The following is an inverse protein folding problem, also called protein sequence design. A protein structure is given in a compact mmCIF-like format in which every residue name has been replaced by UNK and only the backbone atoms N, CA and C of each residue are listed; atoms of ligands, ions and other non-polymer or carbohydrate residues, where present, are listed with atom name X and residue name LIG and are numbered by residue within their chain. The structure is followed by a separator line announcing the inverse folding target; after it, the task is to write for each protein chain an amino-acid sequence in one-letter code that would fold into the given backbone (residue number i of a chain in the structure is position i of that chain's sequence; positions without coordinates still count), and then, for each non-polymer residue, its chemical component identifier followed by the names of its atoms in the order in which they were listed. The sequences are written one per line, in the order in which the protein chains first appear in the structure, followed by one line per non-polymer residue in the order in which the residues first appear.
data_IF_510830283255
#
_entry.id   IF_510830283255
#
_cell.length_a   1.000
_cell.length_b   1.000
_cell.length_c   1.000
_cell.angle_alpha   90.00
_cell.angle_beta   90.00
_cell.angle_gamma   90.00
#
_symmetry.space_group_name_H-M   'P 1'
#
loop_
_entity.id
_entity.type
_entity.pdbx_description
1 polymer ?
#
# COMPACT_ATOMS: atom_id res chain seq x y z
N UNK A 1 39.91 -41.92 -33.01
CA UNK A 1 39.23 -40.85 -33.88
C UNK A 1 37.84 -39.83 -33.71
N UNK A 2 37.15 -40.86 -34.40
CA UNK A 2 35.71 -40.09 -34.57
C UNK A 2 34.86 -40.64 -33.32
N UNK A 3 34.77 -41.63 -32.53
CA UNK A 3 34.31 -41.60 -31.35
C UNK A 3 34.18 -41.15 -30.20
N UNK A 4 35.84 -40.58 -30.03
CA UNK A 4 36.10 -39.44 -28.84
C UNK A 4 35.50 -38.23 -28.94
N UNK A 5 35.23 -38.07 -30.67
CA UNK A 5 34.52 -36.48 -31.09
C UNK A 5 33.43 -36.24 -30.58
N UNK A 6 32.22 -37.52 -30.95
CA UNK A 6 31.21 -37.34 -30.74
C UNK A 6 30.59 -37.73 -29.21
N UNK A 7 32.06 -38.24 -28.32
CA UNK A 7 31.39 -38.42 -26.67
C UNK A 7 32.06 -37.12 -26.67
N UNK A 8 32.56 -35.73 -27.05
CA UNK A 8 32.42 -34.51 -26.08
C UNK A 8 31.59 -33.94 -27.02
N UNK A 9 30.88 -34.31 -28.08
CA UNK A 9 29.81 -33.00 -28.10
C UNK A 9 28.60 -33.58 -27.84
N UNK A 10 28.28 -34.88 -27.26
CA UNK A 10 27.56 -35.17 -26.11
C UNK A 10 27.72 -35.00 -24.93
N UNK A 11 28.97 -34.56 -24.36
CA UNK A 11 29.28 -34.50 -22.77
C UNK A 11 28.93 -32.28 -22.81
N UNK A 12 29.13 -31.72 -24.12
CA UNK A 12 29.18 -30.29 -24.03
C UNK A 12 27.38 -30.26 -23.95
N UNK A 13 26.84 -30.52 -25.03
CA UNK A 13 25.18 -30.42 -25.07
C UNK A 13 24.69 -30.73 -23.87
N UNK A 14 24.83 -31.89 -23.08
CA UNK A 14 24.36 -32.35 -21.72
C UNK A 14 24.71 -31.53 -20.20
N UNK A 15 26.04 -31.27 -20.50
CA UNK A 15 26.34 -29.75 -19.68
C UNK A 15 25.76 -28.03 -20.32
N UNK A 16 25.93 -27.97 -20.92
CA UNK A 16 24.44 -26.65 -21.65
C UNK A 16 23.12 -26.58 -21.36
N UNK A 17 22.58 -28.55 -21.22
CA UNK A 17 21.58 -28.41 -21.19
C UNK A 17 21.23 -28.06 -19.22
N UNK A 18 22.16 -28.85 -19.19
CA UNK A 18 22.07 -28.91 -17.26
C UNK A 18 22.35 -27.65 -16.92
N UNK A 19 23.04 -26.71 -17.24
CA UNK A 19 23.40 -25.36 -17.18
C UNK A 19 21.59 -23.64 -17.75
N UNK A 20 21.48 -25.05 -18.58
CA UNK A 20 19.98 -24.19 -19.25
C UNK A 20 18.91 -24.38 -18.01
N UNK A 21 19.24 -25.28 -17.48
CA UNK A 21 17.96 -26.04 -16.62
C UNK A 21 17.89 -25.35 -15.18
N UNK A 22 19.71 -25.31 -15.03
CA UNK A 22 19.51 -24.91 -13.87
C UNK A 22 19.61 -23.01 -13.42
N UNK A 23 19.75 -22.39 -14.98
CA UNK A 23 19.28 -20.98 -14.78
C UNK A 23 18.20 -20.73 -15.02
N UNK A 24 16.56 -21.78 -15.43
CA UNK A 24 15.81 -21.71 -15.66
C UNK A 24 15.09 -21.84 -14.57
N UNK A 25 15.34 -22.56 -13.85
CA UNK A 25 15.01 -23.12 -11.93
C UNK A 25 15.27 -21.84 -11.52
N UNK A 26 16.73 -21.47 -11.71
CA UNK A 26 16.87 -19.95 -10.53
C UNK A 26 16.08 -19.07 -10.51
N UNK A 27 15.92 -18.47 -11.86
CA UNK A 27 14.76 -17.83 -12.59
C UNK A 27 13.90 -17.58 -12.08
N UNK A 28 12.88 -19.02 -12.36
CA UNK A 28 11.68 -19.28 -11.58
C UNK A 28 11.68 -18.73 -9.87
N UNK A 29 12.67 -19.33 -9.65
CA UNK A 29 12.63 -19.28 -8.04
C UNK A 29 12.72 -17.70 -7.80
N UNK A 30 13.70 -16.91 -8.56
CA UNK A 30 13.62 -15.38 -8.63
C UNK A 30 12.30 -14.68 -8.89
N UNK A 31 11.54 -15.07 -9.87
CA UNK A 31 10.51 -14.53 -10.36
C UNK A 31 9.13 -15.22 -8.91
N UNK A 32 9.41 -16.51 -8.77
CA UNK A 32 8.78 -16.73 -7.18
C UNK A 32 8.56 -15.86 -6.43
N UNK A 33 9.73 -15.42 -5.89
CA UNK A 33 10.15 -14.18 -5.04
C UNK A 33 10.03 -13.02 -4.98
N UNK A 34 9.84 -12.64 -6.01
CA UNK A 34 9.51 -10.99 -6.25
C UNK A 34 7.42 -11.00 -6.30
N UNK A 35 7.30 -12.22 -6.60
CA UNK A 35 5.37 -11.87 -6.66
C UNK A 35 5.06 -12.39 -5.13
N UNK A 36 6.00 -13.05 -4.56
CA UNK A 36 5.42 -13.08 -2.99
C UNK A 36 5.79 -11.83 -2.41
N UNK A 37 6.89 -11.10 -2.44
CA UNK A 37 6.93 -9.80 -2.46
C UNK A 37 5.64 -9.03 -2.77
N UNK A 38 5.12 -9.01 -4.20
CA UNK A 38 4.06 -7.92 -4.46
C UNK A 38 2.49 -8.27 -3.98
N UNK A 39 3.25 -9.47 -3.49
CA UNK A 39 1.77 -10.14 -2.34
C UNK A 39 1.67 -9.52 -0.71
N UNK A 40 2.87 -9.46 -0.58
CA UNK A 40 2.84 -9.00 0.43
C UNK A 40 2.96 -7.73 1.15
N UNK A 41 3.78 -7.06 0.01
CA UNK A 41 3.31 -5.21 -0.28
C UNK A 41 1.75 -5.16 -0.49
N UNK A 42 1.38 -5.42 -1.18
CA UNK A 42 -0.04 -5.31 -1.12
C UNK A 42 -0.73 -5.56 -0.48
N UNK A 43 -0.93 -6.80 0.44
CA UNK A 43 -1.34 -6.69 1.77
C UNK A 43 -1.26 -6.19 2.97
N UNK A 44 -0.08 -5.47 2.81
CA UNK A 44 0.33 -4.54 4.19
C UNK A 44 -0.27 -2.96 3.51
N UNK A 45 -0.45 -2.69 2.19
CA UNK A 45 -0.98 -1.35 1.64
C UNK A 45 -2.67 -1.70 1.92
N UNK A 46 -3.40 -2.75 1.58
CA UNK A 46 -4.24 -2.87 1.58
C UNK A 46 -4.92 -2.79 2.91
N UNK A 47 -4.25 -3.81 4.22
CA UNK A 47 -4.31 -3.61 5.65
C UNK A 47 -4.26 -1.96 6.38
N UNK A 48 -3.36 -1.15 5.71
CA UNK A 48 -3.53 0.04 6.17
C UNK A 48 -3.97 0.75 5.54
N UNK A 49 -4.75 1.08 4.55
CA UNK A 49 -5.92 1.54 4.09
C UNK A 49 -6.87 1.48 4.22
N UNK A 50 -7.41 0.08 4.39
CA UNK A 50 -8.62 -0.03 5.60
C UNK A 50 -8.85 0.56 6.70
N UNK A 51 -7.16 -0.14 7.50
CA UNK A 51 -7.60 -0.29 8.97
C UNK A 51 -7.51 2.04 9.25
N UNK A 52 -7.09 2.87 8.22
CA UNK A 52 -7.60 4.21 8.06
C UNK A 52 -8.86 5.01 8.20
N UNK A 53 -9.49 4.04 6.76
CA UNK A 53 -10.90 4.02 6.74
C UNK A 53 -11.63 3.62 7.71
N UNK A 54 -11.77 3.06 8.28
CA UNK A 54 -12.39 2.24 9.70
C UNK A 54 -12.17 3.27 10.79
N UNK A 55 -11.05 3.53 10.67
CA UNK A 55 -10.75 4.48 12.25
C UNK A 55 -11.10 5.77 11.65
N UNK A 56 -10.55 6.37 10.71
CA UNK A 56 -11.60 7.91 10.09
C UNK A 56 -12.76 7.97 9.96
N UNK A 57 -13.54 6.31 9.92
CA UNK A 57 -15.16 6.55 9.44
C UNK A 57 -16.04 6.74 11.21
N UNK A 58 -15.03 6.10 11.70
CA UNK A 58 -15.86 5.74 12.88
C UNK A 58 -15.25 7.13 14.04
N UNK A 59 -14.17 7.64 14.11
CA UNK A 59 -13.96 9.16 14.54
C UNK A 59 -14.83 10.15 14.27
N UNK A 60 -15.00 9.98 13.05
CA UNK A 60 -16.24 10.87 12.18
C UNK A 60 -17.53 10.73 12.93
N UNK A 61 -18.11 9.78 12.66
CA UNK A 61 -19.25 9.19 13.50
C UNK A 61 -19.14 9.45 15.12
N UNK A 62 -17.93 9.50 15.87
CA UNK A 62 -18.23 9.92 16.81
C UNK A 62 -18.29 11.27 17.39
N UNK A 63 -17.51 12.10 16.66
CA UNK A 63 -17.24 13.48 16.73
C UNK A 63 -18.03 14.20 16.10
N UNK A 64 -18.97 13.88 15.14
CA UNK A 64 -19.98 14.93 14.42
C UNK A 64 -20.94 15.12 15.44
N UNK A 65 -21.36 14.61 16.30
CA UNK A 65 -21.72 14.56 17.57
C UNK A 65 -21.70 16.04 18.29
N UNK A 66 -20.48 16.61 18.03
CA UNK A 66 -19.56 17.89 19.00
C UNK A 66 -19.37 18.86 17.61
N UNK A 67 -19.37 18.82 16.75
CA UNK A 67 -18.80 20.03 15.61
C UNK A 67 -16.78 19.99 15.32
N UNK A 68 -16.54 18.73 16.18
CA UNK A 68 -14.99 19.45 16.26
C UNK A 68 -14.35 18.08 15.51
N UNK A 69 -14.76 17.83 14.05
CA UNK A 69 -14.15 16.16 13.49
C UNK A 69 -12.53 17.33 12.79
N UNK A 70 -11.31 16.57 13.27
CA UNK A 70 -9.94 16.57 12.53
C UNK A 70 -9.69 15.46 12.19
N UNK A 71 -8.72 15.42 10.98
CA UNK A 71 -8.26 14.68 10.50
C UNK A 71 -7.31 14.40 11.47
N UNK A 72 -6.83 12.99 11.59
CA UNK A 72 -5.40 13.05 12.54
C UNK A 72 -4.11 12.25 11.89
N UNK A 73 -3.05 12.31 11.59
CA UNK A 73 -2.37 11.41 10.72
C UNK A 73 -2.42 9.87 11.07
N UNK A 74 -2.75 9.74 12.32
CA UNK A 74 -2.74 8.38 12.82
C UNK A 74 -4.07 8.24 14.37
N UNK A 75 -4.32 6.90 14.05
CA UNK A 75 -5.43 6.47 14.47
C UNK A 75 -4.79 5.42 15.75
N UNK A 76 -4.62 5.42 17.11
CA UNK A 76 -3.78 4.55 17.82
C UNK A 76 -5.30 3.04 18.39
N UNK A 77 -5.09 2.44 18.13
CA UNK A 77 -6.03 0.95 18.15
C UNK A 77 -6.14 0.86 20.07
N UNK A 78 -7.32 1.71 19.98
CA UNK A 78 -7.31 1.76 21.21
C UNK A 78 -8.64 0.51 21.89
N UNK A 79 -8.75 -0.70 20.60
CA UNK A 79 -9.56 -1.78 21.08
C UNK A 79 -8.74 -2.98 22.18
N UNK A 80 -7.89 -3.03 21.68
CA UNK A 80 -6.60 -3.76 22.65
C UNK A 80 -5.44 -3.25 23.48
N UNK A 81 -5.60 -3.36 24.62
CA UNK A 81 -4.73 -3.13 25.68
C UNK A 81 -3.36 -1.69 25.41
N UNK A 82 -3.34 -0.94 26.37
CA UNK A 82 -2.11 0.20 26.18
C UNK A 82 -0.75 -0.20 25.27
N UNK A 83 -0.15 -1.86 25.28
CA UNK A 83 0.92 -2.52 24.58
C UNK A 83 0.71 -2.24 22.50
N UNK A 84 -0.61 -2.02 22.26
CA UNK A 84 -0.92 -2.40 20.91
C UNK A 84 -1.28 -1.46 20.24
N UNK A 85 -1.19 -0.08 21.06
CA UNK A 85 -1.11 1.00 20.74
C UNK A 85 -0.74 1.89 19.25
N UNK A 86 0.99 1.50 19.38
CA UNK A 86 1.36 1.14 18.36
C UNK A 86 1.86 0.34 17.31
N UNK A 87 1.28 -0.91 17.17
CA UNK A 87 1.28 -2.10 16.16
C UNK A 87 1.21 -1.60 14.98
N UNK A 88 -0.05 -0.52 13.98
CA UNK A 88 -0.06 -0.45 13.31
C UNK A 88 1.04 1.02 12.21
N UNK A 89 1.85 0.99 13.47
CA UNK A 89 3.24 2.13 13.16
C UNK A 89 4.61 1.15 12.87
N UNK A 90 4.61 -0.03 14.11
CA UNK A 90 5.56 -0.63 14.06
C UNK A 90 5.93 -1.48 12.37
N UNK A 91 4.23 -2.04 12.49
CA UNK A 91 4.35 -2.88 11.03
C UNK A 91 4.44 -2.28 9.75
N UNK A 92 4.51 -0.86 9.56
CA UNK A 92 4.45 -0.36 8.52
C UNK A 92 6.07 0.22 8.73
N UNK A 93 6.41 0.38 9.43
CA UNK A 93 7.93 0.57 9.97
C UNK A 93 9.27 -1.16 9.14
N UNK A 94 8.49 -2.10 9.52
CA UNK A 94 8.59 -3.34 9.58
C UNK A 94 8.35 -3.51 7.58
N UNK A 95 7.67 -3.11 7.30
CA UNK A 95 7.58 -3.42 5.60
C UNK A 95 8.19 -2.75 5.10
N UNK A 96 8.34 -1.20 5.66
CA UNK A 96 9.35 0.04 4.69
C UNK A 96 10.28 -0.83 4.49
N UNK A 97 11.20 -1.21 6.06
CA UNK A 97 12.01 -2.34 6.03
C UNK A 97 12.57 -3.14 4.98
N UNK A 98 11.62 -4.50 5.14
CA UNK A 98 11.72 -5.20 4.04
C UNK A 98 11.54 -4.87 2.94
N UNK A 99 11.02 -3.67 2.58
CA UNK A 99 10.56 -3.19 0.86
C UNK A 99 12.13 -2.77 0.57
N UNK A 100 13.05 -1.57 1.67
CA UNK A 100 14.15 -1.38 1.61
C UNK A 100 15.26 -2.52 1.30
N UNK A 101 15.48 -3.59 1.86
CA UNK A 101 16.08 -4.73 1.68
C UNK A 101 16.17 -5.18 0.26
N UNK A 102 14.65 -5.52 -0.44
CA UNK A 102 14.72 -6.30 -1.51
C UNK A 102 14.79 -5.03 -2.69
N UNK A 103 14.35 -3.81 -2.20
CA UNK A 103 14.92 -2.56 -3.48
C UNK A 103 16.34 -2.68 -3.88
N UNK A 104 17.46 -2.85 -2.67
CA UNK A 104 18.71 -2.80 -2.52
C UNK A 104 19.21 -3.88 -2.89
N UNK A 105 18.69 -5.44 -2.89
CA UNK A 105 19.07 -6.22 -3.23
C UNK A 105 18.83 -6.38 -4.86
N UNK A 106 17.89 -5.89 -5.25
CA UNK A 106 17.76 -5.97 -6.74
C UNK A 106 18.73 -4.82 -7.51
N UNK A 107 19.31 -4.08 -6.52
CA UNK A 107 20.08 -2.87 -7.18
C UNK A 107 21.08 -3.47 -7.21
N UNK A 108 21.39 -4.14 -6.03
CA UNK A 108 23.20 -4.32 -5.84
C UNK A 108 23.79 -6.20 -6.72
N UNK A 109 22.00 -6.49 -7.12
CA UNK A 109 22.50 -8.09 -7.77
C UNK A 109 22.85 -7.57 -9.36
N UNK A 110 24.19 -8.19 -9.49
CA UNK A 110 24.98 -8.13 -10.58
C UNK A 110 25.43 -9.49 -10.85
N UNK A 111 24.81 -10.44 -12.07
CA UNK A 111 25.36 -11.21 -12.78
C UNK A 111 25.94 -10.85 -13.58
N UNK A 112 27.54 -11.03 -13.41
CA UNK A 112 28.26 -10.14 -14.57
C UNK A 112 28.75 -10.94 -15.95
N UNK A 113 27.92 -12.46 -16.13
CA UNK A 113 28.00 -13.22 -16.86
C UNK A 113 27.11 -13.55 -17.98
N UNK A 114 26.14 -12.82 -18.14
CA UNK A 114 24.51 -13.25 -19.25
C UNK A 114 23.69 -12.59 -19.17
N UNK A 115 23.81 -10.86 -18.58
CA UNK A 115 23.07 -10.17 -18.32
C UNK A 115 23.48 -8.78 -19.25
N UNK A 116 23.38 -8.31 -20.47
CA UNK A 116 23.62 -7.19 -21.07
C UNK A 116 23.31 -5.67 -20.51
N UNK A 117 24.78 -5.20 -20.03
CA UNK A 117 24.88 -4.17 -19.22
C UNK A 117 23.99 -2.78 -19.95
N UNK A 118 22.69 -2.64 -18.92
CA UNK A 118 22.17 -1.33 -18.89
C UNK A 118 21.80 -0.72 -17.48
N UNK A 119 22.82 0.06 -17.46
CA UNK A 119 22.98 0.92 -16.00
C UNK A 119 21.71 1.60 -15.61
N UNK A 120 20.62 1.66 -16.29
CA UNK A 120 19.43 2.71 -16.34
C UNK A 120 18.35 1.61 -15.80
N UNK A 121 18.66 0.58 -15.40
CA UNK A 121 17.42 -0.80 -14.62
C UNK A 121 17.87 -0.24 -12.85
N UNK A 122 19.24 -0.01 -12.66
CA UNK A 122 19.86 -0.28 -10.95
C UNK A 122 19.91 1.25 -10.75
N UNK A 123 19.97 2.75 -11.63
CA UNK A 123 19.57 3.96 -11.10
C UNK A 123 18.23 4.11 -10.34
N UNK A 124 17.22 2.90 -11.38
CA UNK A 124 15.86 3.08 -11.21
C UNK A 124 15.63 2.50 -10.07
N UNK A 125 15.95 1.10 -9.67
CA UNK A 125 15.84 0.19 -8.64
C UNK A 125 16.28 1.51 -6.91
N UNK A 126 17.83 2.41 -7.37
CA UNK A 126 18.13 2.82 -6.10
C UNK A 126 17.41 3.95 -5.92
N UNK A 127 17.10 4.56 -6.94
CA UNK A 127 15.57 5.65 -6.53
C UNK A 127 14.33 5.39 -6.19
N UNK A 128 14.05 4.20 -6.32
CA UNK A 128 13.21 3.50 -6.01
C UNK A 128 13.03 3.24 -4.45
N UNK A 129 14.78 2.82 -3.77
CA UNK A 129 14.92 2.56 -2.16
C UNK A 129 15.12 3.84 -1.62
N UNK A 130 15.36 4.84 -2.37
CA UNK A 130 15.37 6.57 -1.72
C UNK A 130 14.55 6.89 -1.21
N UNK A 131 13.26 6.91 -2.11
CA UNK A 131 11.81 7.18 -1.95
C UNK A 131 11.42 6.33 -0.92
N UNK A 132 11.52 4.98 -0.79
CA UNK A 132 11.20 4.25 0.50
C UNK A 132 11.99 4.76 1.71
N UNK A 133 13.03 4.86 1.85
CA UNK A 133 13.75 5.10 2.60
C UNK A 133 13.60 6.77 3.38
N UNK A 134 12.70 7.66 2.57
CA UNK A 134 12.38 8.97 2.91
C UNK A 134 10.99 8.49 3.60
N UNK A 135 9.99 7.45 3.17
CA UNK A 135 8.69 7.37 3.88
C UNK A 135 9.37 6.69 5.00
N UNK A 136 10.44 5.52 5.49
CA UNK A 136 10.76 5.01 6.69
C UNK A 136 11.10 6.40 7.77
N UNK A 137 11.91 7.07 7.54
CA UNK A 137 12.04 8.33 7.62
C UNK A 137 11.06 9.18 8.67
N UNK A 138 9.88 9.25 7.39
CA UNK A 138 8.97 10.08 8.04
C UNK A 138 7.97 9.05 9.07
N UNK A 139 8.00 7.52 8.65
CA UNK A 139 7.19 7.27 9.88
C UNK A 139 7.98 6.82 10.99
N UNK A 140 9.40 6.95 11.13
CA UNK A 140 10.28 6.70 12.15
C UNK A 140 9.82 7.81 13.00
N UNK A 141 10.38 9.44 12.46
CA UNK A 141 9.75 10.64 13.10
C UNK A 141 8.46 10.68 13.95
N UNK A 142 7.39 10.01 12.88
CA UNK A 142 5.98 10.21 13.95
C UNK A 142 5.76 8.93 14.60
N UNK A 143 6.61 7.95 14.59
CA UNK A 143 6.97 6.80 16.11
C UNK A 143 7.45 7.80 17.36
N UNK A 144 8.57 8.52 17.22
CA UNK A 144 9.06 9.62 18.19
C UNK A 144 7.80 10.31 18.46
N UNK A 145 7.79 10.91 17.72
CA UNK A 145 6.62 12.24 17.77
C UNK A 145 5.69 11.47 18.90
N UNK A 146 5.09 10.28 18.49
CA UNK A 146 3.78 9.83 19.61
C UNK A 146 4.88 9.08 20.85
N UNK A 147 5.57 8.48 20.37
CA UNK A 147 6.40 7.60 21.43
C UNK A 147 7.26 8.84 22.91
N UNK A 148 7.51 9.87 22.21
CA UNK A 148 8.45 10.92 22.87
C UNK A 148 8.07 12.58 22.97
N UNK A 149 8.10 13.31 24.05
CA UNK A 149 8.30 14.25 23.84
C UNK A 149 9.40 15.51 23.09
N UNK A 150 10.10 14.64 22.57
CA UNK A 150 11.70 15.68 22.00
C UNK A 150 10.99 15.76 20.68
N UNK A 151 9.89 15.73 20.08
CA UNK A 151 10.00 16.18 18.78
C UNK A 151 8.36 16.35 18.28
N UNK A 152 7.80 17.01 19.41
CA UNK A 152 5.97 16.87 18.53
C UNK A 152 5.97 17.93 17.31
N UNK A 153 5.38 17.07 16.80
CA UNK A 153 5.41 17.40 14.81
C UNK A 153 3.99 17.61 14.96
N UNK A 154 3.79 18.46 14.55
CA UNK A 154 2.00 19.14 14.66
C UNK A 154 1.70 17.77 13.14
N UNK A 155 -0.16 17.52 13.32
CA UNK A 155 -0.45 16.58 12.42
C UNK A 155 -0.35 17.77 10.84
N UNK A 156 -0.68 18.61 10.82
CA UNK A 156 -0.52 19.73 9.33
C UNK A 156 0.79 19.84 8.61
N UNK A 157 1.78 19.66 9.63
CA UNK A 157 3.08 19.32 8.67
C UNK A 157 3.62 17.99 8.52
N UNK A 158 3.14 16.79 9.36
CA UNK A 158 2.87 15.65 8.82
C UNK A 158 2.68 15.64 7.47
N UNK A 159 1.31 15.59 7.73
CA UNK A 159 1.01 15.90 5.92
C UNK A 159 1.17 16.41 4.87
N UNK A 160 1.97 17.78 5.22
CA UNK A 160 2.35 18.27 4.03
C UNK A 160 3.68 17.26 4.06
N UNK A 161 4.67 16.77 4.81
CA UNK A 161 5.91 15.96 4.35
C UNK A 161 5.39 14.59 3.65
N UNK A 162 3.85 13.81 3.93
CA UNK A 162 4.39 13.14 3.25
C UNK A 162 3.24 13.09 1.94
N UNK A 163 2.52 14.74 1.84
CA UNK A 163 2.57 15.08 0.08
C UNK A 163 3.58 14.96 -0.52
N UNK A 164 4.42 15.60 0.07
CA UNK A 164 5.99 15.63 -0.53
C UNK A 164 6.58 14.58 -1.11
N UNK A 165 6.35 13.75 -0.07
CA UNK A 165 6.81 12.30 -0.69
C UNK A 165 5.91 11.26 -1.52
N UNK A 166 4.73 11.75 -1.25
CA UNK A 166 4.11 11.37 -2.29
C UNK A 166 4.13 11.18 -3.65
N UNK A 167 4.56 12.63 -3.80
CA UNK A 167 4.68 13.49 -5.33
C UNK A 167 6.64 13.26 -5.21
N UNK A 168 7.31 12.99 -4.90
CA UNK A 168 8.52 12.32 -5.09
C UNK A 168 8.35 10.83 -5.25
N UNK A 169 7.59 10.04 -4.94
CA UNK A 169 7.02 8.48 -5.48
C UNK A 169 6.30 8.77 -6.85
N UNK A 170 5.79 9.80 -7.18
CA UNK A 170 4.93 9.58 -8.65
C UNK A 170 6.48 10.23 -9.37
N UNK A 171 7.21 11.29 -8.98
CA UNK A 171 8.21 11.82 -9.98
C UNK A 171 9.19 10.56 -10.71
N UNK A 172 9.39 9.18 -9.02
CA UNK A 172 10.48 8.55 -9.70
C UNK A 172 9.83 7.55 -10.33
N UNK A 173 8.53 7.22 -10.21
CA UNK A 173 7.51 5.85 -10.64
C UNK A 173 7.01 6.82 -12.40
N UNK A 174 7.16 7.78 -12.43
CA UNK A 174 7.08 8.30 -13.84
C UNK A 174 8.32 8.38 -14.70
N UNK A 175 9.37 8.77 -13.97
CA UNK A 175 10.90 8.81 -14.59
C UNK A 175 10.79 6.78 -14.96
N UNK A 176 11.02 6.26 -14.14
CA UNK A 176 10.56 4.70 -13.77
C UNK A 176 9.83 4.57 -15.63
N UNK A 177 8.68 4.80 -15.51
CA UNK A 177 7.90 4.62 -16.67
C UNK A 177 8.79 4.79 -18.57
N UNK A 178 9.14 5.81 -17.89
CA UNK A 178 9.49 6.76 -19.84
C UNK A 178 10.73 6.07 -19.90
N UNK A 179 11.08 5.07 -18.80
CA UNK A 179 12.85 4.27 -19.11
C UNK A 179 12.62 2.76 -19.32
N UNK A 180 11.55 2.38 -19.31
CA UNK A 180 11.11 1.04 -19.31
C UNK A 180 10.84 0.51 -20.83
N UNK A 181 11.93 -0.32 -21.04
CA UNK A 181 11.95 -1.16 -22.71
C UNK A 181 10.52 -2.20 -22.21
N UNK A 182 9.35 -2.43 -21.54
CA UNK A 182 8.43 -3.01 -21.54
C UNK A 182 7.55 -2.22 -21.52
N UNK A 183 6.73 -1.91 -22.33
CA UNK A 183 5.38 -1.48 -22.47
C UNK A 183 3.88 -1.77 -21.18
N UNK A 184 4.24 -2.84 -21.09
CA UNK A 184 3.27 -3.09 -20.02
C UNK A 184 3.62 -3.45 -18.53
N UNK A 185 4.86 -3.41 -18.14
CA UNK A 185 5.71 -2.30 -16.89
C UNK A 185 5.40 -0.93 -16.94
N UNK A 186 5.67 -0.25 -17.92
CA UNK A 186 5.41 0.82 -17.90
C UNK A 186 4.28 1.52 -17.54
N UNK A 187 3.22 0.78 -18.16
CA UNK A 187 1.79 1.10 -18.09
C UNK A 187 1.56 0.98 -16.90
N UNK A 188 1.79 0.23 -16.14
CA UNK A 188 1.56 -0.46 -14.53
C UNK A 188 2.24 0.99 -13.59
N UNK A 189 3.48 1.53 -13.97
CA UNK A 189 3.95 1.85 -13.26
C UNK A 189 3.71 3.73 -13.37
N UNK A 190 3.26 3.79 -14.54
CA UNK A 190 2.25 4.94 -15.02
C UNK A 190 0.92 5.10 -14.05
N UNK A 191 0.58 4.13 -14.10
CA UNK A 191 -1.04 3.86 -13.48
C UNK A 191 -0.85 4.11 -11.63
N UNK A 192 0.52 3.61 -11.48
CA UNK A 192 1.13 3.34 -10.37
C UNK A 192 1.56 5.29 -9.68
N UNK A 193 2.25 6.16 -10.36
CA UNK A 193 2.21 6.98 -10.61
C UNK A 193 1.13 7.88 -10.82
N UNK A 194 0.32 7.96 -10.86
CA UNK A 194 -1.03 8.57 -10.66
C UNK A 194 -1.68 8.52 -9.68
N UNK A 195 -2.45 7.60 -8.99
CA UNK A 195 -2.38 6.91 -7.56
C UNK A 195 -1.64 8.08 -6.69
N UNK A 196 -0.57 7.86 -6.64
CA UNK A 196 0.62 8.75 -5.76
C UNK A 196 0.26 9.75 -6.20
N UNK A 197 0.15 10.18 -7.02
CA UNK A 197 0.23 12.17 -7.47
C UNK A 197 -1.35 12.37 -7.12
N UNK A 198 -2.57 11.44 -7.07
CA UNK A 198 -3.45 11.73 -6.04
C UNK A 198 -3.66 11.57 -4.81
N UNK A 199 -2.57 10.69 -3.96
CA UNK A 199 -2.49 10.79 -2.67
C UNK A 199 -1.78 12.48 -2.20
N UNK A 200 -0.73 12.62 -3.36
CA UNK A 200 -0.45 13.56 -2.70
C UNK A 200 -0.98 14.84 -2.59
N UNK A 201 -1.82 15.29 -3.91
CA UNK A 201 -2.73 15.86 -3.58
C UNK A 201 -3.87 16.02 -2.52
N UNK A 202 -4.65 14.73 -2.39
CA UNK A 202 -5.45 14.76 -0.85
C UNK A 202 -4.83 14.92 -0.13
N UNK A 203 -3.30 14.66 0.40
CA UNK A 203 -2.82 15.19 1.82
C UNK A 203 -2.72 16.42 2.05
N UNK A 204 -2.05 17.07 0.17
CA UNK A 204 -1.94 18.67 0.83
C UNK A 204 -3.21 19.63 1.29
N UNK A 205 -4.39 19.06 0.54
CA UNK A 205 -5.79 19.05 0.46
C UNK A 205 -6.08 19.24 2.16
N UNK A 206 -5.40 18.22 3.01
CA UNK A 206 -6.11 17.93 4.15
C UNK A 206 -4.79 18.46 5.23
N UNK A 207 -3.42 18.42 4.56
CA UNK A 207 -2.54 20.02 5.21
C UNK A 207 -3.58 21.33 5.61
N UNK A 208 -3.90 22.01 4.45
CA UNK A 208 -4.64 22.77 4.27
C UNK A 208 -5.85 23.19 4.86
N UNK A 209 -6.70 21.92 4.88
CA UNK A 209 -8.10 22.15 5.24
C UNK A 209 -8.31 20.30 6.53
N UNK A 210 -7.92 20.60 7.16
CA UNK A 210 -8.04 18.85 8.40
C UNK A 210 -9.46 18.74 8.15
N UNK A 211 -10.43 19.58 8.28
CA UNK A 211 -11.72 19.03 8.65
C UNK A 211 -12.19 18.62 7.67
N UNK A 212 -11.46 18.71 6.26
CA UNK A 212 -12.41 17.77 5.12
C UNK A 212 -12.31 16.33 5.19
N UNK A 213 -13.55 15.74 6.08
CA UNK A 213 -13.59 14.47 5.85
C UNK A 213 -13.44 13.78 4.45
N UNK A 214 -14.05 14.03 3.51
CA UNK A 214 -13.84 13.41 2.63
C UNK A 214 -12.89 13.38 1.52
N UNK A 215 -11.57 14.28 2.19
CA UNK A 215 -10.72 14.16 1.80
C UNK A 215 -9.53 12.74 2.34
N UNK A 216 -9.92 13.26 4.19
CA UNK A 216 -9.33 11.95 4.41
C UNK A 216 -9.79 10.38 4.01
N UNK A 217 -10.86 10.25 3.74
CA UNK A 217 -11.34 9.08 3.66
C UNK A 217 -10.84 8.89 2.41
N UNK A 218 -11.38 9.91 1.16
CA UNK A 218 -10.55 9.55 -0.29
C UNK A 218 -8.79 9.19 0.05
N UNK A 219 -8.23 9.61 0.91
CA UNK A 219 -6.87 9.46 0.51
C UNK A 219 -6.63 8.14 1.19
N UNK A 220 -7.37 7.28 2.36
CA UNK A 220 -7.61 5.98 2.69
C UNK A 220 -7.87 5.25 1.40
N UNK A 221 -9.05 5.22 0.77
CA UNK A 221 -9.15 4.72 -0.86
C UNK A 221 -8.00 4.81 -1.83
N UNK A 222 -7.38 5.83 -1.72
CA UNK A 222 -6.10 5.64 -2.68
C UNK A 222 -5.13 5.09 -1.92
N UNK A 223 -4.97 4.29 -0.65
CA UNK A 223 -4.04 3.59 -0.42
C UNK A 223 -4.26 1.96 -0.56
N UNK A 224 -6.06 1.87 -0.49
CA UNK A 224 -6.50 1.05 -0.67
C UNK A 224 -5.86 0.34 -2.49
N UNK A 225 -6.10 1.25 -2.81
CA UNK A 225 -6.12 1.37 -4.54
C UNK A 225 -4.49 1.26 -4.52
N UNK A 226 -4.00 1.68 -4.29
CA UNK A 226 -2.32 1.32 -4.68
C UNK A 226 -1.80 0.21 -4.32
N UNK A 227 -2.59 -0.94 -3.30
CA UNK A 227 -2.10 -1.54 -2.29
C UNK A 227 -2.51 -3.12 -3.28
N UNK A 228 -3.87 -3.07 -4.29
CA UNK A 228 -4.77 -3.16 -5.30
C UNK A 228 -3.68 -3.18 -6.43
N UNK A 229 -3.66 -2.00 -6.64
CA UNK A 229 -2.86 -2.42 -8.07
C UNK A 229 -1.30 -2.61 -8.10
N UNK A 230 -0.37 -2.40 -6.94
CA UNK A 230 0.34 -3.66 -6.28
C UNK A 230 0.33 -4.88 -7.26
N UNK A 231 -0.98 -5.38 -6.19
CA UNK A 231 -1.28 -6.80 -6.81
C UNK A 231 -0.76 -7.09 -8.47
N UNK A 232 -1.99 -6.14 -8.71
CA UNK A 232 -2.58 -6.58 -10.44
C UNK A 232 -1.02 -6.64 -11.30
N UNK A 233 -0.21 -5.57 -10.56
CA UNK A 233 0.88 -5.63 -11.34
C UNK A 233 2.10 -6.52 -11.14
N UNK A 234 2.07 -7.32 -9.87
CA UNK A 234 2.91 -8.17 -9.56
C UNK A 234 1.99 -9.69 -10.36
N UNK A 235 0.89 -9.81 -10.93
CA UNK A 235 -0.07 -10.83 -11.24
C UNK A 235 0.60 -10.96 -12.56
N UNK A 236 0.10 -9.42 -13.43
CA UNK A 236 0.31 -8.96 -14.75
C UNK A 236 2.00 -9.45 -15.14
N UNK A 237 2.87 -9.23 -14.46
CA UNK A 237 4.14 -9.63 -14.88
C UNK A 237 5.04 -11.17 -14.92
N UNK A 238 3.83 -11.67 -13.90
CA UNK A 238 4.89 -12.51 -13.14
C UNK A 238 4.17 -13.82 -12.93
N UNK A 239 2.47 -13.88 -13.69
CA UNK A 239 1.77 -14.78 -13.66
C UNK A 239 1.01 -15.47 -14.99
N UNK A 240 2.07 -16.11 -15.73
CA UNK A 240 1.29 -16.00 -17.32
C UNK A 240 -0.30 -16.58 -17.41
N UNK A 241 -0.86 -16.76 -16.29
CA UNK A 241 -2.49 -16.56 -16.81
C UNK A 241 -3.12 -15.49 -17.01
N UNK A 242 -2.30 -14.42 -16.90
CA UNK A 242 -2.38 -13.26 -16.96
C UNK A 242 -2.13 -12.35 -18.28
N UNK A 243 -1.11 -12.78 -18.54
CA UNK A 243 -0.39 -12.17 -19.87
C UNK A 243 -1.43 -12.25 -20.68
N UNK A 244 -2.02 -11.13 -21.62
CA UNK A 244 -2.33 -10.64 -22.59
C UNK A 244 -2.07 -11.75 -23.94
N UNK A 245 -3.05 -12.05 -24.53
CA UNK A 245 -2.88 -13.08 -25.75
C UNK A 245 -2.08 -12.05 -26.98
N UNK A 246 -0.86 -12.29 -27.28
CA UNK A 246 0.28 -12.04 -28.12
C UNK A 246 1.16 -11.10 -27.52
N UNK A 247 1.51 -11.07 -26.27
CA UNK A 247 2.64 -10.85 -25.58
C UNK A 247 3.09 -11.74 -24.92
N UNK A 248 4.56 -12.21 -25.66
CA UNK A 248 5.45 -12.76 -25.05
C UNK A 248 6.46 -12.47 -24.03
N UNK A 249 6.31 -13.21 -23.16
CA UNK A 249 7.82 -13.08 -21.71
C UNK A 249 9.09 -13.20 -22.48
N UNK A 250 9.96 -12.55 -22.94
CA UNK A 250 11.57 -12.70 -23.18
C UNK A 250 12.20 -13.31 -22.48
N UNK A 251 11.92 -14.90 -22.18
CA UNK A 251 12.56 -15.87 -21.89
C UNK A 251 13.61 -16.24 -23.04
N UNK A 252 13.43 -15.88 -23.72
CA UNK A 252 14.28 -16.54 -24.87
C UNK A 252 15.08 -15.79 -25.67
N UNK A 253 16.65 -16.11 -25.19
CA UNK A 253 18.33 -15.70 -25.52
C UNK A 253 18.52 -14.10 -24.94
N UNK A 254 19.80 -14.62 -23.88
CA UNK A 254 20.86 -13.23 -24.17
C UNK A 254 20.44 -12.38 -23.56
N UNK A 255 19.47 -11.85 -22.94
CA UNK A 255 19.30 -10.35 -22.26
C UNK A 255 18.43 -10.74 -21.29
N UNK A 256 18.38 -11.42 -20.32
CA UNK A 256 17.49 -12.15 -19.16
C UNK A 256 17.22 -10.44 -18.54
N UNK A 257 16.85 -9.55 -18.83
CA UNK A 257 16.07 -8.32 -18.11
C UNK A 257 14.89 -9.06 -17.22
N UNK A 258 14.93 -9.52 -16.31
CA UNK A 258 13.37 -9.84 -15.62
C UNK A 258 12.40 -9.10 -15.94
N UNK A 259 11.38 -9.23 -16.00
CA UNK A 259 9.82 -8.96 -16.34
C UNK A 259 9.66 -7.91 -17.69
N UNK A 260 10.54 -8.06 -18.92
CA UNK A 260 10.74 -7.58 -20.25
C UNK A 260 9.61 -8.39 -21.03
N UNK A 261 8.29 -7.82 -20.75
CA UNK A 261 7.40 -8.89 -21.39
C UNK A 261 7.30 -7.46 -22.95
N UNK A 262 7.69 -8.22 -23.99
CA UNK A 262 7.29 -7.32 -25.45
C UNK A 262 6.43 -7.90 -26.03
N UNK A 263 5.71 -6.97 -26.47
CA UNK A 263 4.27 -7.06 -27.52
C UNK A 263 4.99 -7.27 -29.04
N UNK A 264 4.56 -7.93 -29.59
CA UNK A 264 5.32 -8.37 -30.96
C UNK A 264 4.53 -7.44 -32.56
N UNK A 265 3.28 -7.33 -32.21
CA UNK A 265 2.07 -5.75 -32.44
C UNK A 265 1.97 -5.32 -31.45
N UNK A 266 1.76 -4.25 -32.23
CA UNK A 266 1.00 -2.54 -31.89
C UNK A 266 -0.47 -3.11 -31.45
N UNK A 267 -1.05 -3.43 -32.19
CA UNK A 267 -2.39 -3.81 -32.04
C UNK A 267 -3.03 -4.98 -30.43
N UNK A 268 -1.75 -6.12 -30.24
CA UNK A 268 -1.38 -6.51 -29.29
C UNK A 268 -1.27 -5.79 -28.00
N UNK A 269 -0.43 -4.35 -28.38
CA UNK A 269 -0.55 -3.73 -26.83
C UNK A 269 -1.12 -2.53 -26.95
N UNK A 270 -2.55 -2.34 -28.14
CA UNK A 270 -3.20 -1.41 -27.79
C UNK A 270 -4.45 -2.22 -27.12
N UNK A 271 -4.77 -3.15 -27.03
CA UNK A 271 -5.77 -4.46 -26.52
C UNK A 271 -5.03 -4.90 -25.11
N UNK A 272 -3.77 -4.67 -24.78
CA UNK A 272 -3.04 -5.12 -23.73
C UNK A 272 -3.46 -3.68 -22.40
N UNK A 273 -3.20 -2.59 -22.98
CA UNK A 273 -3.56 -1.56 -22.30
C UNK A 273 -4.78 -1.36 -22.15
N UNK A 274 -5.84 -1.63 -22.84
CA UNK A 274 -7.29 -1.31 -23.10
C UNK A 274 -7.51 -2.34 -21.57
N UNK A 275 -7.12 -3.99 -21.43
CA UNK A 275 -7.55 -4.26 -20.76
C UNK A 275 -6.87 -4.15 -19.15
N UNK A 276 -5.84 -3.59 -19.28
CA UNK A 276 -5.16 -3.25 -17.95
C UNK A 276 -6.02 -1.61 -17.84
N UNK A 277 -6.77 -0.98 -18.55
CA UNK A 277 -6.87 0.42 -18.31
C UNK A 277 -8.71 -0.33 -17.90
N UNK A 278 -9.53 -1.21 -17.95
CA UNK A 278 -10.66 -1.75 -17.90
C UNK A 278 -10.50 -2.38 -15.96
N UNK A 279 -9.36 -3.19 -16.43
CA UNK A 279 -8.86 -2.91 -15.17
C UNK A 279 -8.69 -2.67 -13.46
N UNK A 280 -7.79 -1.76 -14.25
CA UNK A 280 -8.33 -0.47 -13.50
C UNK A 280 -9.65 0.63 -12.79
N UNK A 281 -10.40 0.41 -14.06
CA UNK A 281 -11.80 1.11 -13.48
C UNK A 281 -12.64 0.11 -12.74
N UNK A 282 -12.16 -1.51 -12.92
CA UNK A 282 -13.13 -2.01 -11.72
C UNK A 282 -12.24 -2.76 -10.53
N UNK A 283 -10.92 -2.05 -10.22
CA UNK A 283 -10.39 -1.77 -8.65
C UNK A 283 -10.80 -0.63 -8.67
N UNK A 284 -11.03 0.95 -8.95
CA UNK A 284 -12.04 1.80 -8.66
C UNK A 284 -12.96 1.73 -8.06
N UNK A 285 -13.75 1.10 -8.78
CA UNK A 285 -15.26 0.49 -8.17
C UNK A 285 -15.23 -0.21 -7.47
N UNK A 286 -14.69 -1.42 -7.31
CA UNK A 286 -14.19 -2.25 -5.67
C UNK A 286 -13.65 -1.55 -4.92
N UNK A 287 -13.02 -0.12 -4.35
CA UNK A 287 -12.43 0.08 -3.49
C UNK A 287 -13.95 1.79 -3.48
N UNK A 288 -14.26 2.37 -3.98
CA UNK A 288 -15.88 2.66 -4.09
C UNK A 288 -16.96 1.65 -3.29
N UNK A 289 -17.06 1.00 -3.34
CA UNK A 289 -17.43 -0.74 -2.70
C UNK A 289 -17.40 -0.43 -1.19
N UNK A 290 -15.83 -0.69 -0.98
CA UNK A 290 -15.72 -0.66 0.31
C UNK A 290 -16.37 0.58 1.22
N UNK A 291 -15.55 1.64 0.39
CA UNK A 291 -15.85 2.51 0.97
C UNK A 291 -17.28 3.00 1.68
N UNK A 292 -18.11 2.97 0.84
CA UNK A 292 -19.66 2.43 0.78
C UNK A 292 -20.02 1.63 2.24
N UNK A 293 -19.69 0.16 1.98
CA UNK A 293 -19.90 -0.81 3.23
C UNK A 293 -19.50 -0.62 4.36
N UNK A 294 -17.80 0.14 4.28
CA UNK A 294 -17.41 0.92 5.44
C UNK A 294 -18.34 1.47 6.33
N UNK A 295 -18.45 2.48 5.53
CA UNK A 295 -19.37 3.76 6.28
C UNK A 295 -20.88 2.90 6.80
N UNK A 296 -21.51 2.56 6.07
CA UNK A 296 -22.91 1.93 6.40
C UNK A 296 -22.42 0.87 7.49
N UNK A 297 -21.73 0.07 7.17
CA UNK A 297 -21.21 -1.06 8.56
C UNK A 297 -20.89 0.04 10.36
N UNK A 298 -20.27 1.42 10.06
CA UNK A 298 -19.71 2.08 11.09
C UNK A 298 -20.80 3.07 11.57
N UNK A 299 -21.79 3.70 10.40
CA UNK A 299 -23.35 3.82 11.23
C UNK A 299 -23.79 3.05 12.00
N UNK A 300 -24.13 1.98 11.24
CA UNK A 300 -24.75 1.37 11.88
C UNK A 300 -24.40 0.58 13.27
N UNK A 301 -22.98 -0.06 13.51
CA UNK A 301 -22.47 0.06 15.12
C UNK A 301 -22.38 0.98 15.93
N UNK A 302 -22.27 2.06 15.29
CA UNK A 302 -22.19 3.56 16.20
C UNK A 302 -23.30 4.05 16.89
N UNK A 303 -24.33 4.07 15.60
CA UNK A 303 -25.87 3.93 15.71
C UNK A 303 -26.41 2.85 17.38
N UNK A 304 -26.30 1.95 17.01
CA UNK A 304 -26.70 0.79 17.64
C UNK A 304 -25.75 1.21 19.54
N UNK A 305 -24.73 1.61 19.57
CA UNK A 305 -24.16 1.57 20.61
C UNK A 305 -24.58 3.40 21.24
N UNK A 306 -25.41 4.07 20.53
CA UNK A 306 -26.26 5.56 21.04
C UNK A 306 -27.53 4.95 21.69
N UNK A 307 -28.30 4.05 21.01
CA UNK A 307 -29.47 3.56 21.57
C UNK A 307 -29.31 2.60 22.63
N UNK A 308 -27.58 2.29 23.08
CA UNK A 308 -27.71 1.47 24.66
C UNK A 308 -27.67 2.89 25.54
N UNK A 309 -27.16 3.39 25.23
CA UNK A 309 -26.51 5.16 26.42
C UNK A 309 -27.81 5.74 26.48
N UNK A 310 -28.60 5.24 27.22
CA UNK A 310 -29.67 6.83 27.36
C UNK A 310 -28.94 8.08 28.03
N UNK A 311 -28.41 8.72 27.58
CA UNK A 311 -28.33 10.62 27.96
C UNK A 311 -29.49 11.28 28.62
N UNK A 312 -29.35 11.02 30.01
CA UNK A 312 -30.86 11.64 30.70
C UNK A 312 -30.61 12.89 30.27
N UNK A 313 -32.14 13.58 29.89
CA UNK A 313 -31.89 14.85 29.55
C UNK A 313 -31.88 16.09 30.78
N UNK A 314 -31.12 16.44 31.11
CA UNK A 314 -30.55 17.42 31.96
C UNK A 314 -32.09 17.91 32.54
N UNK A 315 -32.43 17.77 33.83
CA UNK A 315 -33.39 18.38 34.27
C UNK A 315 -33.71 19.20 34.83
N UNK A 316 -34.43 20.40 34.48
CA UNK A 316 -34.11 22.24 34.69
C UNK A 316 -34.45 22.19 35.90
N UNK A 317 -34.53 21.65 36.81
CA UNK A 317 -34.81 21.87 37.75
C UNK A 317 -33.85 21.17 39.06
N UNK A 318 -32.29 20.52 38.94
CA UNK A 318 -31.62 20.32 39.76
C UNK A 318 -30.55 21.97 40.10
N UNK A 319 -31.26 23.32 39.98
CA UNK A 319 -30.13 24.29 40.72
C UNK A 319 -31.08 24.35 42.62
N UNK A 320 -31.92 24.04 42.51
CA UNK A 320 -32.17 24.01 44.02
C UNK A 320 -33.15 23.07 44.55
N UNK A 321 -32.38 21.97 44.99
CA UNK A 321 -32.97 20.66 45.97
C UNK A 321 -31.86 20.64 46.45
N UNK A 322 -31.20 21.15 47.16
CA UNK A 322 -30.66 20.64 49.14
C UNK A 322 -31.96 20.48 49.74
N UNK A 323 -32.14 19.40 50.18
CA UNK A 323 -32.37 18.56 51.46
C UNK A 323 -34.10 17.82 51.17
N UNK A 324 -33.95 16.56 50.59
CA UNK A 324 -34.60 15.40 50.97
C UNK A 324 -33.81 14.23 51.65
N UNK A 325 -33.85 14.85 52.57
CA UNK A 325 -33.51 13.12 53.48
C UNK A 325 -34.41 12.50 53.73
N UNK A 326 -34.11 11.42 53.19
CA UNK A 326 -35.37 10.29 53.20
C UNK A 326 -35.14 9.51 54.27
N UNK A 327 -36.25 10.23 54.79
CA UNK A 327 -36.18 10.18 56.70
C UNK A 327 -36.96 8.35 56.41
N UNK A 328 -36.60 7.43 56.94
CA UNK A 328 -37.30 5.92 57.45
C UNK A 328 -38.01 6.11 58.72
N UNK A 329 -39.29 5.85 58.32
CA UNK A 329 -40.22 5.77 59.40
C UNK A 329 -40.32 4.39 59.57
N UNK A 330 -39.98 4.09 60.62
CA UNK A 330 -40.01 2.26 61.70
C UNK A 330 -41.02 2.80 62.68
N UNK A 331 -42.02 1.91 62.32
CA UNK A 331 -42.83 1.67 63.76
C UNK A 331 -44.23 2.68 64.19
N UNK A 332 -45.41 2.42 64.91
CA UNK A 332 -45.88 1.12 65.17
C UNK A 332 -47.08 1.33 65.56
N UNK A 333 -48.04 0.58 65.48
CA UNK A 333 -49.51 0.55 66.03
C UNK A 333 -50.64 0.76 64.90
N UNK A 334 -51.56 -0.40 64.96
CA UNK A 334 -52.64 -0.76 65.03
C UNK A 334 -52.55 -2.03 65.47
#
# INVERSE_FOLDING_TARGET
MTYEYVEVEIEEVENVTQKSNQTICSAASAAMATLMYHMFSSSALLSLGLYHLISTTRNHHLKSSRGDYTAKPYHPISAFSSRLRHLPLYLLLLCLLISLIHQSLISFDADPLLKGRTPVHRFTSLQAAAVIFSFLLLTLALLISESTSLLPLPPDLFFALASALFYLHYSASSNSASVQTSDLQAKCDSVSANISLLSSLLCLLIAFQPRLFLADVALAGSICLQGLWVLQTGLSLYVDAFIPDGCHKLLDVVSGVEGSTKCDLEDSKLRAVAILDLVFVLHVLFVLLVVIVTYAAVAKTVGIRRFGSYEALPNPNTADSNHIQMKALTGTQA
#
